data_IF_835217777791
#
_entry.id   IF_835217777791
#
_cell.length_a   1.000
_cell.length_b   1.000
_cell.length_c   1.000
_cell.angle_alpha   90.00
_cell.angle_beta   90.00
_cell.angle_gamma   90.00
#
_symmetry.space_group_name_H-M   'P 1'
#
loop_
_entity.id
_entity.type
_entity.pdbx_description
1 polymer ?
#
# COMPACT_ATOMS: atom_id res chain seq x y z
N UNK A 1 19.88 -2.48 6.52
CA UNK A 1 18.74 -2.03 6.76
C UNK A 1 17.96 -1.03 6.94
N UNK A 2 16.48 -0.43 6.11
CA UNK A 2 15.83 0.14 5.73
C UNK A 2 15.18 1.18 6.74
N UNK A 3 15.58 2.21 6.56
CA UNK A 3 14.81 3.54 7.57
C UNK A 3 13.41 3.50 7.16
N UNK A 4 12.82 3.30 8.09
CA UNK A 4 10.94 4.10 8.33
C UNK A 4 10.87 5.35 8.19
N UNK A 5 10.11 6.00 6.97
CA UNK A 5 9.80 7.37 6.53
C UNK A 5 8.15 7.23 7.20
N UNK A 6 7.72 8.45 7.75
CA UNK A 6 6.03 8.92 7.28
C UNK A 6 5.41 9.23 5.80
N UNK A 7 4.85 8.86 5.42
CA UNK A 7 4.25 9.11 4.28
C UNK A 7 2.80 9.74 4.13
N UNK A 8 3.05 11.04 3.95
CA UNK A 8 1.26 11.29 4.25
C UNK A 8 0.77 11.96 3.24
N UNK A 9 -0.51 11.66 2.93
CA UNK A 9 -1.01 11.59 1.84
C UNK A 9 -2.82 12.32 1.94
N UNK A 10 -3.39 13.00 1.41
CA UNK A 10 -5.04 13.04 1.53
C UNK A 10 -5.42 12.18 0.31
N UNK A 11 -5.95 11.33 0.79
CA UNK A 11 -6.79 10.80 -0.28
C UNK A 11 -8.66 10.77 0.19
N UNK A 12 -8.96 10.35 -0.89
CA UNK A 12 -10.48 10.34 -1.22
C UNK A 12 -11.65 9.72 0.02
N UNK A 13 -12.42 9.98 0.43
CA UNK A 13 -12.99 9.72 1.68
C UNK A 13 -13.33 7.92 1.15
N UNK A 14 -13.85 8.35 0.48
CA UNK A 14 -14.51 6.58 0.05
C UNK A 14 -13.45 5.68 -0.22
N UNK A 15 -12.39 6.29 -0.67
CA UNK A 15 -10.94 5.12 -0.74
C UNK A 15 -9.93 5.45 0.67
N UNK A 16 -10.61 6.18 1.23
CA UNK A 16 -9.97 6.03 2.77
C UNK A 16 -10.87 5.05 3.52
N UNK A 17 -12.13 4.90 3.66
CA UNK A 17 -12.79 4.02 4.09
C UNK A 17 -12.69 2.92 3.80
N UNK A 18 -12.18 2.38 2.62
CA UNK A 18 -11.87 0.93 1.76
C UNK A 18 -10.65 0.79 2.05
N UNK A 19 -9.80 1.35 2.51
CA UNK A 19 -8.71 0.75 2.70
C UNK A 19 -8.60 0.55 4.27
N UNK A 20 -9.17 1.53 5.04
CA UNK A 20 -9.21 1.08 6.10
C UNK A 20 -10.04 -0.41 6.96
N UNK A 21 -11.46 -0.41 5.80
CA UNK A 21 -11.85 -1.60 6.46
C UNK A 21 -11.06 -2.88 6.03
N UNK A 22 -10.78 -2.91 4.89
CA UNK A 22 -9.78 -4.31 4.51
C UNK A 22 -8.47 -4.40 5.16
N UNK A 23 -7.51 -2.73 5.71
CA UNK A 23 -6.87 -3.04 6.44
C UNK A 23 -7.25 -4.03 7.95
N UNK A 24 -8.37 -3.58 8.71
CA UNK A 24 -8.66 -4.27 9.88
C UNK A 24 -9.26 -5.61 9.63
N UNK A 25 -10.01 -6.01 8.35
CA UNK A 25 -10.18 -7.28 7.89
C UNK A 25 -8.33 -8.15 7.40
N UNK A 26 -7.52 -7.87 7.61
CA UNK A 26 -6.46 -8.10 6.94
C UNK A 26 -5.14 -8.39 8.50
N UNK A 27 -5.82 -7.90 9.92
CA UNK A 27 -5.36 -8.02 11.08
C UNK A 27 -4.02 -7.36 11.09
N UNK A 28 -3.52 -6.61 10.15
CA UNK A 28 -2.39 -5.85 9.76
C UNK A 28 -2.44 -4.10 10.53
N UNK A 29 -1.44 -3.83 10.80
CA UNK A 29 -1.26 -2.59 11.16
C UNK A 29 -1.22 -1.31 9.98
N UNK A 30 -2.21 -0.30 9.92
CA UNK A 30 -2.04 0.53 8.86
C UNK A 30 -0.79 0.54 8.16
N UNK A 31 0.13 0.62 8.73
CA UNK A 31 1.35 0.63 8.01
C UNK A 31 2.37 -0.07 7.49
N UNK A 32 1.50 -1.38 8.15
CA UNK A 32 1.97 -2.77 7.25
C UNK A 32 1.46 -3.01 5.87
N UNK A 33 -0.01 -2.24 6.21
CA UNK A 33 -0.88 -2.80 4.83
C UNK A 33 -0.80 -1.82 3.91
N UNK A 34 -0.39 -0.54 3.79
CA UNK A 34 -0.24 0.71 3.14
C UNK A 34 1.27 0.02 2.20
N UNK A 35 2.11 -0.44 3.37
CA UNK A 35 3.49 -1.10 2.90
C UNK A 35 3.19 -1.95 1.79
N UNK A 36 2.80 -2.68 2.47
CA UNK A 36 2.57 -3.93 1.24
C UNK A 36 1.60 -3.77 0.00
N UNK A 37 0.76 -2.61 0.12
CA UNK A 37 0.49 -2.62 -1.27
C UNK A 37 1.15 -1.42 -2.38
N UNK A 38 1.81 -0.82 -1.73
CA UNK A 38 2.68 0.02 -2.51
C UNK A 38 4.06 -0.94 -3.43
N UNK A 39 4.25 -2.10 -2.05
CA UNK A 39 5.12 -2.82 -2.63
C UNK A 39 4.93 -3.89 -3.82
N UNK A 40 3.18 -4.20 -4.01
CA UNK A 40 2.88 -4.94 -4.81
C UNK A 40 2.61 -3.94 -6.15
N UNK A 41 2.45 -3.09 -5.94
CA UNK A 41 2.35 -1.92 -7.29
C UNK A 41 3.19 -2.14 -7.75
N UNK A 42 4.58 -1.89 -6.88
CA UNK A 42 6.07 -1.64 -8.23
C UNK A 42 6.27 -3.13 -8.60
N UNK A 43 6.02 -3.96 -7.98
CA UNK A 43 6.85 -5.57 -8.47
C UNK A 43 5.30 -5.85 -9.46
N UNK A 44 4.13 -5.68 -9.68
CA UNK A 44 3.66 -5.76 -10.48
C UNK A 44 4.02 -4.76 -11.83
N UNK A 45 4.27 -3.50 -11.68
CA UNK A 45 5.56 -2.48 -12.63
C UNK A 45 6.39 -2.92 -13.39
N UNK A 46 6.90 -3.56 -12.16
CA UNK A 46 8.16 -4.00 -12.85
C UNK A 46 8.16 -5.40 -13.54
N UNK A 47 6.99 -6.51 -13.69
CA UNK A 47 6.67 -7.29 -14.28
C UNK A 47 6.42 -7.06 -15.78
N UNK A 48 5.33 -5.98 -15.28
CA UNK A 48 5.32 -5.52 -17.19
C UNK A 48 6.60 -5.00 -18.03
N UNK A 49 7.83 -4.03 -16.95
CA UNK A 49 8.11 -3.95 -17.70
C UNK A 49 8.89 -4.82 -18.12
N UNK A 50 9.42 -5.94 -17.73
CA UNK A 50 9.92 -7.08 -18.23
C UNK A 50 9.63 -7.70 -19.30
N UNK A 51 8.21 -7.53 -19.51
CA UNK A 51 7.67 -8.95 -20.61
C UNK A 51 7.76 -7.98 -21.86
N UNK A 52 8.39 -6.72 -21.88
CA UNK A 52 9.06 -6.83 -23.44
C UNK A 52 9.82 -7.50 -24.38
#
# INVERSE_FOLDING_TARGET
>A
MADKKNLCAQIDTALHARVRLEQEQSGRTLSEFVEQLITDYYKMKDLLRKVK
#
